data_IF_094529602305
#
_entry.id   IF_094529602305
#
_cell.length_a   1.000
_cell.length_b   1.000
_cell.length_c   1.000
_cell.angle_alpha   90.00
_cell.angle_beta   90.00
_cell.angle_gamma   90.00
#
_symmetry.space_group_name_H-M   'P 1'
#
loop_
_entity.id
_entity.type
_entity.pdbx_description
1 polymer ?
#
# COMPACT_ATOMS: atom_id res chain seq x y z
N UNK A 1 -34.32 1.48 -3.74
CA UNK A 1 -34.01 1.66 -4.94
C UNK A 1 -33.91 2.94 -6.29
N UNK A 2 -32.51 3.33 -6.15
CA UNK A 2 -32.37 4.24 -7.47
C UNK A 2 -32.94 3.25 -8.96
N UNK A 3 -34.75 3.05 -9.15
CA UNK A 3 -34.89 2.54 -9.96
C UNK A 3 -34.44 3.25 -11.57
N UNK A 4 -33.96 2.59 -11.75
CA UNK A 4 -33.49 3.20 -13.85
C UNK A 4 -33.01 4.68 -14.02
N UNK A 5 -31.73 4.60 -12.88
CA UNK A 5 -30.86 5.55 -13.58
C UNK A 5 -30.06 5.07 -14.17
N UNK A 6 -29.99 6.07 -14.75
CA UNK A 6 -28.62 6.21 -16.50
C UNK A 6 -27.81 7.28 -15.65
N UNK A 7 -26.46 7.50 -16.20
CA UNK A 7 -25.27 8.15 -15.64
C UNK A 7 -25.66 9.55 -16.48
N UNK A 8 -26.37 9.80 -17.43
CA UNK A 8 -26.92 10.95 -17.81
C UNK A 8 -28.14 11.29 -17.26
N UNK A 9 -28.63 11.17 -15.76
CA UNK A 9 -29.59 11.50 -15.15
C UNK A 9 -28.66 12.18 -13.33
N UNK A 10 -27.55 11.65 -13.50
CA UNK A 10 -26.68 12.06 -12.02
C UNK A 10 -26.05 13.31 -11.77
N UNK A 11 -26.06 14.24 -10.74
CA UNK A 11 -26.11 15.85 -10.68
C UNK A 11 -25.03 15.01 -10.02
N UNK A 12 -24.85 14.59 -8.50
CA UNK A 12 -24.21 14.76 -7.71
C UNK A 12 -23.85 13.49 -6.81
N UNK A 13 -22.15 13.26 -7.04
CA UNK A 13 -21.76 12.03 -7.15
C UNK A 13 -20.82 12.24 -5.63
N UNK A 14 -20.89 11.24 -4.72
CA UNK A 14 -20.47 10.97 -2.93
C UNK A 14 -19.61 10.71 -2.92
N UNK A 15 -18.40 10.50 -2.56
CA UNK A 15 -16.92 9.41 -1.87
C UNK A 15 -16.32 9.74 -1.02
N UNK A 16 -15.26 9.43 -0.63
CA UNK A 16 -14.37 9.64 -0.19
C UNK A 16 -13.13 10.21 -1.08
N UNK A 17 -12.28 10.97 -0.60
CA UNK A 17 -11.32 11.60 -1.41
C UNK A 17 -10.25 10.97 -2.53
N UNK A 18 -10.04 9.79 -1.58
CA UNK A 18 -8.96 8.59 -2.50
C UNK A 18 -10.01 8.31 -3.50
N UNK A 19 -11.05 7.69 -3.83
CA UNK A 19 -11.29 7.21 -5.07
C UNK A 19 -11.81 8.11 -6.06
N UNK A 20 -12.02 9.73 -5.49
CA UNK A 20 -12.30 10.23 -6.80
C UNK A 20 -11.09 10.73 -7.63
N UNK A 21 -9.81 10.52 -6.44
CA UNK A 21 -8.41 10.81 -7.14
C UNK A 21 -8.03 9.68 -8.47
N UNK A 22 -8.48 8.14 -7.86
CA UNK A 22 -7.95 6.68 -8.46
C UNK A 22 -9.53 6.55 -9.75
N UNK A 23 -10.30 7.72 -9.63
CA UNK A 23 -11.19 7.29 -10.55
C UNK A 23 -11.35 8.83 -11.52
N UNK A 24 -10.51 9.80 -11.57
CA UNK A 24 -10.41 10.79 -12.45
C UNK A 24 -10.33 10.97 -14.07
N UNK A 25 -9.93 10.26 -14.66
CA UNK A 25 -10.25 9.40 -15.65
C UNK A 25 -11.65 9.62 -16.31
N UNK A 26 -12.35 8.65 -15.39
CA UNK A 26 -13.92 8.68 -15.43
C UNK A 26 -14.95 9.73 -15.09
N UNK A 27 -14.23 10.76 -14.23
CA UNK A 27 -15.08 11.44 -13.74
C UNK A 27 -14.96 12.85 -14.75
N UNK A 28 -14.15 13.13 -15.54
CA UNK A 28 -13.41 14.02 -16.39
C UNK A 28 -14.33 14.28 -17.86
N UNK A 29 -15.32 12.46 -17.53
CA UNK A 29 -16.12 12.54 -18.85
C UNK A 29 -17.51 13.43 -18.17
N UNK A 30 -17.80 13.55 -17.12
CA UNK A 30 -18.74 14.39 -16.99
C UNK A 30 -18.41 15.35 -15.85
N UNK A 31 -18.25 16.43 -16.32
CA UNK A 31 -17.70 17.33 -15.63
C UNK A 31 -19.13 18.29 -15.37
N UNK A 32 -20.03 18.23 -15.69
CA UNK A 32 -21.02 18.83 -14.77
C UNK A 32 -21.83 17.86 -13.48
N UNK A 33 -21.34 16.99 -13.09
CA UNK A 33 -21.32 16.06 -11.90
C UNK A 33 -20.47 17.01 -10.86
N UNK A 34 -21.27 17.54 -9.67
CA UNK A 34 -21.22 17.92 -8.31
C UNK A 34 -20.41 17.10 -7.72
N UNK A 35 -19.08 17.23 -7.18
CA UNK A 35 -18.25 16.76 -6.20
C UNK A 35 -18.50 16.68 -4.72
N UNK A 36 -19.14 15.79 -3.83
CA UNK A 36 -19.42 15.89 -2.79
C UNK A 36 -18.50 14.76 -1.70
N UNK A 37 -17.40 15.30 -0.89
CA UNK A 37 -17.24 14.58 -0.21
C UNK A 37 -17.72 14.04 1.37
N UNK A 38 -17.26 12.54 1.45
CA UNK A 38 -17.54 11.98 2.60
C UNK A 38 -16.10 11.19 3.43
N UNK A 39 -16.53 10.98 4.83
CA UNK A 39 -15.52 10.46 5.72
C UNK A 39 -15.17 8.95 5.03
N UNK A 40 -15.78 8.47 4.51
CA UNK A 40 -15.58 7.12 4.10
C UNK A 40 -16.53 6.69 2.76
N UNK A 41 -16.18 5.53 1.50
CA UNK A 41 -16.89 5.53 0.30
C UNK A 41 -18.23 4.35 1.66
N UNK A 42 -18.54 4.07 2.72
CA UNK A 42 -19.19 3.37 3.12
C UNK A 42 -20.57 4.81 3.57
N UNK A 43 -20.22 5.49 4.17
CA UNK A 43 -20.63 6.51 4.41
C UNK A 43 -21.88 7.28 3.41
N UNK A 44 -20.55 7.57 1.78
CA UNK A 44 -21.16 8.17 0.62
C UNK A 44 -22.58 7.15 0.15
N UNK A 45 -22.15 5.48 0.41
CA UNK A 45 -23.34 4.67 0.44
C UNK A 45 -24.50 4.63 0.77
N UNK A 46 -24.17 4.94 2.41
CA UNK A 46 -25.33 5.01 3.13
C UNK A 46 -26.02 6.43 2.73
N UNK A 47 -25.71 7.55 2.62
CA UNK A 47 -26.22 8.92 2.38
C UNK A 47 -26.84 8.47 0.80
N UNK A 48 -26.58 7.92 -0.07
CA UNK A 48 -26.68 8.10 -1.69
C UNK A 48 -28.35 7.09 -1.61
N UNK A 49 -28.23 5.82 -0.54
CA UNK A 49 -29.37 4.98 -0.36
C UNK A 49 -30.50 5.70 0.25
N UNK A 50 -30.00 6.42 1.76
CA UNK A 50 -31.33 7.48 2.26
C UNK A 50 -31.71 8.49 1.37
N UNK A 51 -30.98 9.27 0.43
CA UNK A 51 -31.75 10.14 -0.45
C UNK A 51 -32.79 9.64 -1.40
N UNK A 52 -32.33 8.40 -1.85
CA UNK A 52 -33.18 7.39 -2.29
C UNK A 52 -33.54 8.43 -4.09
N UNK A 53 -32.74 9.21 -4.29
CA UNK A 53 -32.64 9.95 -5.55
C UNK A 53 -32.09 9.34 -6.87
N UNK A 54 -32.83 8.82 -8.11
CA UNK A 54 -31.95 8.95 -8.94
C UNK A 54 -31.17 9.96 -9.78
N UNK A 55 -30.79 10.99 -9.04
CA UNK A 55 -29.70 12.30 -9.36
C UNK A 55 -28.26 12.34 -8.86
N UNK A 56 -28.52 11.07 -7.70
CA UNK A 56 -26.95 10.82 -6.87
C UNK A 56 -26.55 9.85 -7.12
N UNK A 57 -25.09 9.66 -6.96
CA UNK A 57 -24.41 8.28 -6.87
C UNK A 57 -23.36 8.29 -5.93
N UNK A 58 -23.13 7.18 -5.57
CA UNK A 58 -21.71 6.71 -4.96
C UNK A 58 -20.62 5.75 -5.40
N UNK A 59 -19.21 6.67 -5.53
CA UNK A 59 -18.62 6.03 -6.11
C UNK A 59 -17.68 5.08 -4.81
N UNK A 60 -17.32 3.70 -5.23
CA UNK A 60 -17.04 2.32 -3.87
C UNK A 60 -17.37 1.50 -4.41
N UNK A 61 -17.11 0.25 -3.63
CA UNK A 61 -17.10 -1.18 -4.29
C UNK A 61 -18.10 -1.81 -4.64
N UNK A 62 -18.52 -2.71 -5.46
CA UNK A 62 -19.78 -3.35 -6.03
C UNK A 62 -20.29 -4.05 -4.48
N UNK A 63 -19.26 -4.32 -3.61
CA UNK A 63 -19.98 -4.97 -2.23
C UNK A 63 -20.46 -4.74 -1.33
N UNK A 64 -19.97 -3.04 -1.46
CA UNK A 64 -20.86 -2.04 -0.35
C UNK A 64 -21.53 -1.28 -1.04
N UNK A 65 -21.95 -1.50 -2.13
CA UNK A 65 -23.41 -1.11 -3.10
C UNK A 65 -24.47 -1.95 -2.66
N UNK A 66 -24.19 -3.32 -3.36
CA UNK A 66 -24.92 -4.45 -2.63
C UNK A 66 -25.44 -4.29 -1.01
N UNK A 67 -24.24 -3.98 -0.28
CA UNK A 67 -25.15 -4.13 0.96
C UNK A 67 -26.33 -2.87 1.37
N UNK A 68 -25.85 -2.00 0.60
CA UNK A 68 -26.60 -0.29 0.79
C UNK A 68 -28.11 -0.71 0.03
N UNK A 69 -27.96 -1.99 -0.68
CA UNK A 69 -29.37 -1.90 -1.61
C UNK A 69 -29.02 -1.27 -2.79
N UNK A 70 -27.94 -0.57 -3.81
CA UNK A 70 -27.86 0.50 -4.47
C UNK A 70 -27.50 -0.58 -5.85
N UNK A 71 -28.13 -0.31 -6.85
CA UNK A 71 -27.86 -0.80 -7.90
C UNK A 71 -26.60 -0.26 -8.83
N UNK A 72 -25.67 -1.07 -9.36
CA UNK A 72 -24.45 -0.75 -9.99
C UNK A 72 -24.72 -0.15 -11.37
N UNK A 73 -24.20 1.13 -11.57
CA UNK A 73 -24.47 1.85 -12.82
C UNK A 73 -22.98 1.61 -13.92
N UNK A 74 -21.55 1.42 -13.49
CA UNK A 74 -21.07 1.28 -14.11
C UNK A 74 -19.87 0.29 -13.17
N UNK A 75 -18.52 -0.22 -14.20
CA UNK A 75 -17.61 -0.88 -13.53
C UNK A 75 -15.75 -0.48 -14.01
N UNK A 76 -15.13 -0.89 -13.26
CA UNK A 76 -13.59 -0.66 -13.91
C UNK A 76 -13.55 0.91 -13.84
N UNK A 77 -14.03 2.02 -13.19
CA UNK A 77 -13.76 2.69 -13.43
C UNK A 77 -12.08 3.65 -12.56
N UNK A 78 -11.50 2.72 -11.84
CA UNK A 78 -10.16 3.04 -11.59
C UNK A 78 -9.07 3.11 -12.57
N UNK A 79 -8.21 4.50 -12.62
CA UNK A 79 -7.39 4.79 -13.87
C UNK A 79 -6.38 3.62 -13.68
N UNK A 80 -5.80 2.87 -12.96
CA UNK A 80 -5.40 2.22 -12.99
C UNK A 80 -6.11 0.71 -12.46
N UNK A 81 -5.78 -0.40 -13.51
CA UNK A 81 -6.10 -1.68 -12.92
C UNK A 81 -5.90 -2.21 -12.04
N UNK A 82 -5.06 -2.35 -11.66
CA UNK A 82 -3.94 -2.86 -10.16
C UNK A 82 -4.03 -1.71 -9.29
N UNK A 83 -5.40 -1.84 -8.02
CA UNK A 83 -5.11 -1.13 -7.03
C UNK A 83 -5.05 -2.23 -5.65
N UNK A 84 -3.22 -2.28 -5.14
CA UNK A 84 -3.22 -2.94 -4.44
C UNK A 84 -3.01 -2.28 -3.27
N UNK A 85 -3.26 -2.63 -2.25
CA UNK A 85 -3.15 -2.23 -0.50
C UNK A 85 -2.78 -3.42 0.11
N UNK A 86 -1.50 -3.13 0.65
CA UNK A 86 -0.94 -3.88 1.25
C UNK A 86 -0.98 -3.41 2.83
N UNK A 87 -1.64 -5.13 3.54
CA UNK A 87 -1.83 -5.02 5.03
C UNK A 87 -0.21 -5.34 5.65
N UNK A 88 -0.24 -4.75 7.12
CA UNK A 88 0.70 -4.94 7.87
C UNK A 88 0.20 -5.96 8.98
N UNK A 89 0.78 -7.05 9.64
CA UNK A 89 0.25 -7.90 10.45
C UNK A 89 1.27 -7.22 11.75
N UNK A 90 0.97 -6.59 12.87
CA UNK A 90 1.77 -6.59 13.75
C UNK A 90 1.64 -7.30 14.97
N UNK A 91 2.48 -8.06 15.63
CA UNK A 91 2.29 -8.57 16.48
C UNK A 91 2.94 -7.73 17.63
N UNK A 92 3.03 -8.74 19.02
CA UNK A 92 3.77 -8.02 20.41
C UNK A 92 4.96 -9.42 20.15
N UNK A 93 5.06 -10.08 20.00
CA UNK A 93 6.02 -10.80 19.92
C UNK A 93 6.48 -11.32 18.64
N UNK A 94 8.16 -11.56 18.28
CA UNK A 94 8.21 -12.26 17.23
C UNK A 94 8.23 -13.67 17.28
N UNK A 95 7.64 -14.00 15.83
CA UNK A 95 7.17 -15.29 15.39
C UNK A 95 8.36 -16.18 14.91
N UNK A 96 8.96 -17.06 15.37
CA UNK A 96 9.89 -18.16 15.37
C UNK A 96 9.97 -18.81 13.63
N UNK A 97 10.37 -18.67 12.64
CA UNK A 97 10.50 -19.07 11.18
C UNK A 97 11.37 -19.89 11.24
N UNK A 98 10.86 -20.91 10.87
CA UNK A 98 12.28 -22.24 10.92
C UNK A 98 13.00 -21.78 9.38
N UNK A 99 14.45 -22.45 9.54
CA UNK A 99 15.30 -22.12 8.57
C UNK A 99 14.68 -22.25 6.86
N UNK A 100 14.85 -23.25 7.04
CA UNK A 100 13.74 -24.31 5.62
C UNK A 100 12.81 -23.82 4.86
N UNK A 101 12.29 -22.37 5.88
CA UNK A 101 11.14 -22.18 4.92
C UNK A 101 11.18 -21.18 4.65
N UNK A 102 10.66 -20.31 3.21
CA UNK A 102 10.79 -19.52 2.48
C UNK A 102 10.46 -18.26 3.31
N UNK A 103 11.24 -17.44 3.22
CA UNK A 103 10.80 -16.48 4.59
C UNK A 103 11.29 -14.55 3.84
N UNK A 104 10.48 -13.84 4.04
CA UNK A 104 10.95 -12.11 4.14
C UNK A 104 11.06 -11.88 5.75
N UNK A 105 12.39 -10.97 5.14
CA UNK A 105 12.75 -10.26 6.58
C UNK A 105 12.45 -8.65 6.32
N UNK A 106 12.31 -7.78 7.00
CA UNK A 106 11.77 -6.49 7.27
C UNK A 106 13.06 -5.95 8.44
N UNK A 107 13.71 -4.94 7.59
CA UNK A 107 14.81 -4.66 8.12
C UNK A 107 14.33 -2.47 8.61
N UNK A 108 14.65 -2.12 9.78
CA UNK A 108 15.04 -0.42 9.62
C UNK A 108 16.75 -0.04 9.75
N UNK A 109 16.89 0.44 8.85
CA UNK A 109 18.46 0.97 9.15
C UNK A 109 18.43 2.75 8.98
N UNK A 110 19.13 3.26 10.19
CA UNK A 110 19.40 4.74 9.51
C UNK A 110 21.01 4.60 9.36
N UNK A 111 20.81 5.29 8.19
CA UNK A 111 22.85 5.43 7.52
C UNK A 111 23.70 6.70 7.93
N UNK A 112 25.01 6.90 7.57
CA UNK A 112 25.84 7.90 8.29
C UNK A 112 25.48 8.94 7.36
N UNK A 113 25.82 10.04 7.37
CA UNK A 113 26.12 11.43 6.36
C UNK A 113 27.05 11.16 5.24
N UNK A 114 28.01 10.55 5.14
CA UNK A 114 28.92 10.52 4.69
C UNK A 114 28.28 9.92 3.65
N UNK A 115 29.28 10.53 2.05
CA UNK A 115 28.69 10.26 0.97
C UNK A 115 28.45 8.72 0.55
N UNK A 116 27.79 8.15 0.04
CA UNK A 116 28.17 7.08 -0.31
C UNK A 116 27.21 5.48 0.74
N UNK A 117 27.78 6.01 2.07
CA UNK A 117 26.69 5.29 2.89
C UNK A 117 25.47 4.41 2.79
N UNK A 118 24.65 5.11 2.25
CA UNK A 118 23.27 4.19 1.81
C UNK A 118 24.11 2.62 0.87
N UNK A 119 25.06 3.47 -0.36
CA UNK A 119 25.34 2.48 -1.39
C UNK A 119 26.25 1.23 -0.60
N UNK A 120 27.11 1.68 0.24
CA UNK A 120 27.60 0.81 1.16
C UNK A 120 26.88 -0.33 1.59
N UNK A 121 26.17 0.16 2.48
CA UNK A 121 24.78 -0.67 3.48
C UNK A 121 23.95 -1.46 1.99
N UNK A 122 23.73 -1.63 0.57
CA UNK A 122 23.32 -1.97 -0.34
C UNK A 122 24.31 -2.66 -0.96
N UNK A 123 25.22 -2.65 -1.21
CA UNK A 123 26.42 -3.47 -1.63
C UNK A 123 26.69 -5.00 -0.73
N UNK A 124 26.28 -4.55 0.63
CA UNK A 124 26.48 -5.68 1.45
C UNK A 124 25.47 -6.68 1.26
N UNK A 125 23.78 -6.08 1.34
CA UNK A 125 23.22 -6.97 0.81
C UNK A 125 23.27 -7.90 -0.09
N UNK A 126 23.55 -6.83 -1.45
CA UNK A 126 24.24 -7.86 -3.16
C UNK A 126 25.13 -8.73 -2.36
N UNK A 127 26.50 -8.42 -2.14
CA UNK A 127 27.46 -9.24 -1.50
C UNK A 127 27.34 -10.42 -1.13
N UNK A 128 25.91 -10.57 0.07
CA UNK A 128 25.47 -11.94 0.41
C UNK A 128 24.54 -12.46 -0.53
N UNK A 129 24.20 -11.83 -1.41
CA UNK A 129 23.18 -12.93 -2.28
C UNK A 129 21.70 -12.52 -1.87
N UNK A 130 21.45 -11.32 -0.48
CA UNK A 130 20.21 -11.31 -1.17
C UNK A 130 19.60 -10.34 -1.96
N UNK A 131 18.34 -10.68 -1.85
CA UNK A 131 17.75 -9.88 -2.70
C UNK A 131 16.79 -8.87 -2.03
N UNK A 132 16.80 -7.68 -2.09
CA UNK A 132 16.05 -6.76 -1.50
C UNK A 132 14.55 -6.23 -2.52
N UNK A 133 13.66 -6.44 -2.10
CA UNK A 133 12.33 -6.41 -2.43
C UNK A 133 11.38 -4.66 -2.33
N UNK A 134 11.84 -4.47 -1.52
CA UNK A 134 11.19 -2.88 -0.65
C UNK A 134 12.37 -2.02 -0.25
N UNK A 135 12.46 -0.77 -0.96
CA UNK A 135 13.56 0.26 0.16
C UNK A 135 12.44 1.60 -0.09
N UNK A 136 12.02 2.01 1.40
CA UNK A 136 11.21 3.45 1.26
C UNK A 136 11.92 4.10 2.70
N UNK A 137 12.34 5.18 2.03
CA UNK A 137 13.13 6.08 3.16
C UNK A 137 12.09 7.30 4.01
N UNK A 138 12.27 8.11 5.09
CA UNK A 138 11.57 8.11 5.72
C UNK A 138 12.48 9.21 6.70
N UNK A 139 12.17 10.57 6.41
CA UNK A 139 12.58 11.87 7.63
C UNK A 139 12.21 11.14 9.44
N UNK A 140 13.60 11.19 9.70
CA UNK A 140 13.84 10.86 11.05
C UNK A 140 13.29 11.85 12.03
N UNK A 141 11.97 12.05 13.00
CA UNK A 141 11.26 12.87 13.70
C UNK A 141 12.65 13.59 14.18
N UNK A 142 12.39 15.25 14.20
CA UNK A 142 13.57 15.85 14.62
C UNK A 142 15.37 16.10 14.76
N UNK A 143 15.15 15.18 13.59
CA UNK A 143 16.50 15.77 12.28
C UNK A 143 15.99 15.09 11.14
N UNK A 144 15.22 16.39 10.38
CA UNK A 144 15.60 16.30 9.53
C UNK A 144 16.06 15.99 7.95
N UNK A 145 16.97 16.31 8.12
CA UNK A 145 18.18 16.21 7.48
C UNK A 145 18.67 14.43 7.79
N UNK A 146 18.39 13.55 8.15
CA UNK A 146 18.38 12.09 8.33
C UNK A 146 17.49 11.43 8.03
N UNK A 147 17.54 10.24 7.19
CA UNK A 147 16.19 9.23 6.83
C UNK A 147 16.98 8.02 7.35
N UNK A 148 15.83 7.49 7.75
CA UNK A 148 15.71 6.03 7.85
C UNK A 148 15.16 4.93 7.08
N UNK A 149 15.52 4.09 6.59
CA UNK A 149 15.30 3.33 5.22
C UNK A 149 14.57 2.03 6.32
N UNK A 150 13.61 2.20 5.27
CA UNK A 150 12.61 0.78 5.80
C UNK A 150 13.21 -0.43 4.37
N UNK A 151 13.42 -1.70 4.98
CA UNK A 151 14.03 -2.73 3.78
C UNK A 151 13.30 -3.84 4.09
N UNK A 152 12.75 -4.10 2.70
CA UNK A 152 11.96 -5.67 2.68
C UNK A 152 13.18 -6.46 2.27
N UNK A 153 13.61 -7.62 2.36
CA UNK A 153 14.48 -8.42 1.52
C UNK A 153 13.98 -9.77 1.92
N UNK A 154 14.48 -10.44 0.58
CA UNK A 154 14.13 -12.11 0.52
C UNK A 154 15.00 -13.18 1.46
N UNK A 155 14.65 -13.35 2.42
CA UNK A 155 16.09 -14.31 3.28
C UNK A 155 15.43 -14.30 4.32
N UNK A 156 15.47 -15.63 4.53
CA UNK A 156 15.03 -16.12 5.84
C UNK A 156 16.16 -15.19 7.02
N UNK A 157 15.69 -15.11 8.34
CA UNK A 157 16.24 -13.98 9.61
C UNK A 157 17.47 -15.02 9.57
N UNK A 158 17.38 -16.59 10.15
CA UNK A 158 18.12 -17.50 10.52
C UNK A 158 19.40 -17.86 9.55
N UNK A 159 19.14 -17.76 8.27
CA UNK A 159 20.27 -18.10 7.46
C UNK A 159 21.31 -17.76 7.01
N UNK A 160 22.44 -18.00 7.40
CA UNK A 160 23.86 -17.93 7.69
C UNK A 160 24.12 -16.09 6.23
N UNK A 161 23.82 -16.17 5.35
CA UNK A 161 24.12 -15.14 4.18
C UNK A 161 22.85 -13.84 5.24
N UNK A 162 22.44 -14.11 5.45
CA UNK A 162 21.36 -13.00 6.50
C UNK A 162 21.75 -13.09 7.26
N UNK A 163 22.67 -13.91 8.62
CA UNK A 163 23.49 -13.07 9.60
C UNK A 163 24.57 -12.46 9.75
N UNK A 164 25.33 -13.05 8.44
CA UNK A 164 26.28 -12.41 8.17
C UNK A 164 26.18 -11.52 7.26
N UNK A 165 25.29 -10.74 6.43
CA UNK A 165 24.76 -9.32 6.20
C UNK A 165 24.61 -8.82 7.79
N UNK A 166 23.60 -8.79 8.26
CA UNK A 166 23.25 -8.16 9.37
C UNK A 166 24.70 -7.73 10.59
N UNK A 167 25.82 -8.77 11.05
CA UNK A 167 27.23 -8.50 11.02
C UNK A 167 27.59 -7.30 10.15
N UNK A 168 27.73 -7.48 8.95
CA UNK A 168 28.50 -6.51 7.73
C UNK A 168 27.71 -4.94 7.97
N UNK A 169 26.40 -4.93 8.24
CA UNK A 169 26.02 -4.10 8.16
C UNK A 169 26.23 -3.20 9.51
N UNK A 170 25.67 -3.72 10.52
CA UNK A 170 26.20 -2.99 11.97
C UNK A 170 27.35 -1.98 12.04
N UNK A 171 28.37 -2.11 11.57
CA UNK A 171 29.68 -1.32 12.06
C UNK A 171 29.50 -0.05 10.69
N UNK A 172 28.84 -0.28 9.82
CA UNK A 172 28.72 0.72 8.29
C UNK A 172 26.87 1.54 8.60
N UNK A 173 26.31 1.41 9.39
CA UNK A 173 25.41 1.72 10.07
C UNK A 173 25.17 2.50 11.35
N UNK A 174 24.16 3.80 11.49
CA UNK A 174 23.96 4.25 12.82
C UNK A 174 23.04 3.93 13.63
N UNK A 175 21.89 2.93 13.07
CA UNK A 175 21.44 1.90 13.57
C UNK A 175 21.10 1.00 12.80
N UNK A 176 20.62 -0.26 13.24
CA UNK A 176 20.13 -1.35 12.85
C UNK A 176 19.20 -2.13 13.11
N UNK A 177 17.60 -2.20 12.92
CA UNK A 177 16.81 -3.25 13.86
C UNK A 177 16.20 -4.08 12.87
N UNK A 178 16.04 -5.48 12.80
CA UNK A 178 15.22 -6.07 12.34
C UNK A 178 13.49 -6.32 12.93
N UNK A 179 12.52 -5.66 11.89
CA UNK A 179 11.10 -5.65 12.37
C UNK A 179 10.53 -6.71 12.84
N UNK A 180 11.07 -7.51 12.21
CA UNK A 180 10.32 -9.32 11.86
C UNK A 180 10.84 -9.84 10.82
N UNK A 181 10.34 -11.12 10.98
CA UNK A 181 11.17 -11.88 9.91
C UNK A 181 9.16 -12.93 9.59
N UNK A 182 9.35 -13.43 8.37
CA UNK A 182 7.86 -13.87 8.06
C UNK A 182 7.61 -14.83 6.84
N UNK A 183 7.20 -16.33 7.03
CA UNK A 183 6.67 -16.65 5.26
C UNK A 183 6.43 -15.97 4.61
N UNK A 184 7.05 -16.23 3.45
CA UNK A 184 6.67 -15.51 1.85
C UNK A 184 6.29 -16.39 1.13
N UNK A 185 4.86 -16.77 0.89
CA UNK A 185 4.66 -17.05 -0.04
C UNK A 185 4.84 -16.47 -1.55
N UNK A 186 5.03 -17.09 -2.08
CA UNK A 186 5.91 -16.06 -3.27
C UNK A 186 4.22 -15.40 -4.43
N UNK A 187 5.36 -13.95 -3.79
CA UNK A 187 3.97 -12.95 -5.09
C UNK A 187 5.12 -12.79 -5.98
N UNK A 188 4.18 -13.98 -7.39
CA UNK A 188 4.94 -13.56 -8.53
C UNK A 188 4.66 -12.28 -9.05
N UNK A 189 6.34 -11.54 -9.21
CA UNK A 189 6.05 -10.03 -10.00
C UNK A 189 5.15 -10.49 -11.36
N UNK A 190 4.41 -9.13 -10.87
CA UNK A 190 3.34 -8.50 -11.88
C UNK A 190 4.27 -8.03 -12.70
N UNK A 191 5.05 -8.52 -13.74
CA UNK A 191 5.80 -7.95 -15.14
C UNK A 191 4.55 -6.65 -15.43
N UNK A 192 4.69 -5.31 -15.29
CA UNK A 192 4.33 -4.32 -16.18
C UNK A 192 4.43 -4.82 -17.24
N UNK A 193 3.27 -5.13 -18.04
CA UNK A 193 3.18 -5.03 -19.97
C UNK A 193 3.29 -3.68 -20.00
#
# INVERSE_FOLDING_TARGET
>A
MAGDSDLSQIETVYSHPQPFQQCSQFLNRFPHWKIEYTESTAAAMEKVAKLNSPKVAALGSEAGGALYGLQVLEHNLANQQQNITRFIVLARKAIDVSEQVPAKTTLIMATGQQSGALVEALLVLRDNGIIMTKLESRPINGNPWEEMFYIDVQANLRADAMQKALRDLAPITRSLKVLGCYPSDTVVPVNPS
#
